data_IF_357380550892
#
_entry.id   IF_357380550892
#
_cell.length_a   1.000
_cell.length_b   1.000
_cell.length_c   1.000
_cell.angle_alpha   90.00
_cell.angle_beta   90.00
_cell.angle_gamma   90.00
#
_symmetry.space_group_name_H-M   'P 1'
#
loop_
_entity.id
_entity.type
_entity.pdbx_description
1 polymer ?
#
# COMPACT_ATOMS: atom_id res chain seq x y z
N UNK A 1 -14.21 17.79 -18.34
CA UNK A 1 -13.14 16.74 -18.21
C UNK A 1 -12.17 16.17 -17.59
N UNK A 2 -11.17 17.74 -18.48
CA UNK A 2 -10.02 17.97 -18.52
C UNK A 2 -9.33 18.45 -17.14
N UNK A 3 -10.24 19.70 -16.35
CA UNK A 3 -9.85 19.94 -15.31
C UNK A 3 -10.13 19.16 -13.65
N UNK A 4 -11.20 18.10 -14.22
CA UNK A 4 -11.37 17.00 -12.78
C UNK A 4 -10.26 16.12 -13.00
N UNK A 5 -9.96 15.51 -13.80
CA UNK A 5 -8.93 14.46 -13.74
C UNK A 5 -7.43 15.25 -13.47
N UNK A 6 -7.00 16.99 -13.80
CA UNK A 6 -5.87 17.42 -12.45
C UNK A 6 -6.31 17.28 -11.24
N UNK A 7 -7.86 17.81 -11.09
CA UNK A 7 -8.07 17.77 -9.32
C UNK A 7 -7.92 16.26 -8.67
N UNK A 8 -8.48 15.13 -9.08
CA UNK A 8 -8.11 13.69 -8.75
C UNK A 8 -6.45 13.44 -8.46
N UNK A 9 -6.07 13.48 -9.70
CA UNK A 9 -4.40 13.62 -9.46
C UNK A 9 -4.04 14.16 -8.48
N UNK A 10 -4.38 15.24 -8.00
CA UNK A 10 -3.62 16.23 -7.08
C UNK A 10 -4.22 16.02 -5.28
N UNK A 11 -5.56 15.29 -5.57
CA UNK A 11 -5.87 14.51 -4.20
C UNK A 11 -5.36 13.24 -4.26
N UNK A 12 -4.92 12.51 -4.99
CA UNK A 12 -4.29 10.87 -4.67
C UNK A 12 -2.85 11.27 -4.72
N UNK A 13 -1.70 12.35 -4.98
CA UNK A 13 -0.81 12.98 -4.39
C UNK A 13 -0.45 13.49 -3.47
N UNK A 14 -1.45 13.37 -2.51
CA UNK A 14 -1.23 13.60 -1.03
C UNK A 14 -1.17 12.48 -0.27
N UNK A 15 -0.36 12.27 0.18
CA UNK A 15 -0.18 10.91 1.52
C UNK A 15 -0.80 10.44 2.27
N UNK A 16 -1.00 12.07 2.98
CA UNK A 16 -2.08 12.11 4.42
C UNK A 16 -3.77 12.38 4.40
N UNK A 17 -4.66 11.85 4.83
CA UNK A 17 -5.78 12.39 4.76
C UNK A 17 -5.88 12.58 6.25
N UNK A 18 -6.50 13.62 6.26
CA UNK A 18 -7.34 14.14 7.78
C UNK A 18 -8.49 13.96 7.45
N UNK A 19 -9.83 13.10 8.28
CA UNK A 19 -10.67 12.94 8.22
C UNK A 19 -11.21 13.30 9.39
N UNK A 20 -12.64 13.95 9.33
CA UNK A 20 -13.14 14.89 10.31
C UNK A 20 -14.77 14.06 10.32
N UNK A 21 -15.71 13.52 11.51
CA UNK A 21 -16.87 12.91 11.19
C UNK A 21 -18.11 14.07 10.71
N UNK A 22 -17.63 15.42 10.98
CA UNK A 22 -18.62 16.57 10.18
C UNK A 22 -18.15 17.61 9.60
N UNK A 23 -18.89 18.25 8.57
CA UNK A 23 -17.98 18.83 7.84
C UNK A 23 -17.78 20.54 8.45
N UNK A 24 -18.53 20.77 9.36
CA UNK A 24 -17.96 21.74 10.17
C UNK A 24 -16.95 21.40 10.86
N UNK A 25 -16.49 20.35 11.69
CA UNK A 25 -15.23 19.91 12.04
C UNK A 25 -13.85 20.05 11.05
N UNK A 26 -14.39 19.92 9.52
CA UNK A 26 -13.62 19.92 8.47
C UNK A 26 -12.87 21.24 8.57
N UNK A 27 -13.69 22.66 8.55
CA UNK A 27 -13.41 24.09 8.38
C UNK A 27 -13.09 24.59 9.22
N UNK A 28 -13.17 24.14 11.73
CA UNK A 28 -12.38 24.48 11.72
C UNK A 28 -11.10 24.45 12.23
N UNK A 29 -10.75 22.71 11.63
CA UNK A 29 -9.23 22.08 11.33
C UNK A 29 -8.73 23.15 10.35
N UNK A 30 -9.21 23.03 8.96
CA UNK A 30 -8.77 23.91 8.10
C UNK A 30 -8.23 25.27 8.45
N UNK A 31 -9.31 25.77 9.58
CA UNK A 31 -8.65 27.15 9.45
C UNK A 31 -7.91 27.62 11.15
N UNK A 32 -7.94 26.42 11.29
CA UNK A 32 -6.48 25.92 12.63
C UNK A 32 -5.04 26.01 12.07
N UNK A 33 -5.15 25.00 11.49
CA UNK A 33 -4.66 24.44 9.95
C UNK A 33 -3.78 25.74 8.90
N UNK A 34 -4.42 27.07 9.11
CA UNK A 34 -4.29 28.34 8.34
C UNK A 34 -4.35 28.29 7.14
N UNK A 35 -5.26 27.19 6.55
CA UNK A 35 -5.72 26.58 5.08
C UNK A 35 -6.47 27.72 4.93
N UNK A 36 -6.22 28.80 3.95
CA UNK A 36 -6.87 29.74 3.38
C UNK A 36 -7.40 29.80 2.28
N UNK A 37 -6.62 29.07 0.81
CA UNK A 37 -7.06 28.94 0.01
C UNK A 37 -7.16 27.97 -0.76
N UNK A 38 -6.67 27.28 -0.67
CA UNK A 38 -6.66 25.71 -1.43
C UNK A 38 -8.00 24.45 -0.87
N UNK A 39 -8.92 24.89 -1.65
CA UNK A 39 -10.18 24.27 -1.09
C UNK A 39 -10.79 23.51 -2.95
N UNK A 40 -11.17 21.91 -2.56
CA UNK A 40 -11.57 21.35 -3.89
C UNK A 40 -12.63 21.08 -3.55
N UNK A 41 -13.97 21.08 -3.79
CA UNK A 41 -15.27 20.28 -4.08
C UNK A 41 -14.68 19.08 -4.65
N UNK A 42 -15.71 18.20 -4.37
CA UNK A 42 -16.04 16.52 -4.89
C UNK A 42 -16.94 16.95 -5.93
N UNK A 43 -18.16 17.76 -5.86
CA UNK A 43 -19.05 18.11 -7.23
C UNK A 43 -18.04 18.35 -8.37
N UNK A 44 -16.64 18.74 -8.51
CA UNK A 44 -15.74 18.93 -9.55
C UNK A 44 -15.01 17.11 -10.22
N UNK A 45 -15.47 16.28 -9.21
CA UNK A 45 -14.94 14.83 -9.31
C UNK A 45 -15.48 13.73 -9.07
N UNK A 46 -16.54 13.21 -10.09
CA UNK A 46 -17.26 12.63 -10.60
C UNK A 46 -17.11 11.15 -9.63
N UNK A 47 -15.48 10.79 -9.94
CA UNK A 47 -15.73 9.24 -9.15
C UNK A 47 -15.33 9.30 -7.93
N UNK A 48 -15.90 10.57 -7.34
CA UNK A 48 -15.65 10.71 -5.40
C UNK A 48 -16.90 10.71 -4.73
N UNK A 49 -18.26 11.10 -6.06
CA UNK A 49 -19.65 10.98 -5.51
C UNK A 49 -19.57 12.76 -5.25
N UNK A 50 -20.62 12.83 -4.58
CA UNK A 50 -21.06 14.40 -3.95
C UNK A 50 -20.94 14.09 -2.97
N UNK A 51 -20.74 15.41 -1.73
CA UNK A 51 -20.99 15.71 -0.76
C UNK A 51 -19.43 15.47 -0.04
N UNK A 52 -18.47 15.28 -0.44
CA UNK A 52 -16.93 15.65 0.11
C UNK A 52 -16.25 16.99 -0.09
N UNK A 53 -15.53 17.83 1.09
CA UNK A 53 -15.00 18.95 0.21
C UNK A 53 -14.16 18.77 1.07
N UNK A 54 -12.41 18.74 0.28
CA UNK A 54 -11.34 19.16 -0.03
C UNK A 54 -10.13 20.42 0.53
N UNK A 55 -9.96 20.87 1.61
CA UNK A 55 -9.27 21.57 2.32
C UNK A 55 -7.72 20.91 2.46
N UNK A 56 -6.79 21.55 1.08
CA UNK A 56 -5.44 21.22 1.03
C UNK A 56 -4.31 21.64 1.87
N UNK A 57 -3.53 21.09 2.59
CA UNK A 57 -1.96 21.42 3.25
C UNK A 57 -0.88 21.08 3.20
N UNK A 58 0.06 21.36 4.17
CA UNK A 58 1.30 21.04 3.58
C UNK A 58 2.09 21.41 5.17
N UNK A 59 2.98 20.20 5.77
CA UNK A 59 3.68 20.39 6.77
C UNK A 59 4.87 20.00 6.50
N UNK A 60 5.67 21.39 7.43
CA UNK A 60 7.20 20.88 7.02
C UNK A 60 7.82 20.47 8.56
N UNK A 61 7.96 19.13 7.79
CA UNK A 61 8.30 18.01 8.97
C UNK A 61 10.61 17.94 8.92
N UNK A 62 10.46 18.93 10.59
CA UNK A 62 11.74 19.33 10.89
C UNK A 62 12.53 17.65 11.18
N UNK A 63 13.90 17.63 10.27
CA UNK A 63 14.68 15.67 11.16
C UNK A 63 14.93 16.51 12.57
N UNK A 64 14.82 15.81 13.50
CA UNK A 64 15.38 15.54 14.86
C UNK A 64 16.97 15.78 15.02
N UNK A 65 17.68 15.20 13.37
CA UNK A 65 18.76 15.27 13.61
C UNK A 65 19.32 16.60 12.81
N UNK A 66 18.61 17.90 12.63
CA UNK A 66 19.31 19.02 11.79
C UNK A 66 19.04 18.89 10.19
N UNK A 67 18.78 18.06 9.73
CA UNK A 67 18.60 17.41 8.16
C UNK A 67 17.36 17.98 7.73
N UNK A 68 17.52 18.05 6.47
CA UNK A 68 16.52 18.86 5.37
C UNK A 68 15.24 18.67 5.70
N UNK A 69 14.47 19.67 5.83
CA UNK A 69 12.87 20.01 6.11
C UNK A 69 11.85 18.86 5.37
N UNK A 70 11.50 17.86 5.13
CA UNK A 70 10.46 16.74 4.23
C UNK A 70 9.23 17.72 4.08
N UNK A 71 8.59 18.33 3.30
CA UNK A 71 7.30 18.65 3.01
C UNK A 71 5.95 17.19 3.23
N UNK A 72 5.48 17.23 4.27
CA UNK A 72 3.99 15.88 4.18
C UNK A 72 2.73 16.90 3.77
N UNK A 73 2.39 16.83 2.48
CA UNK A 73 1.21 17.18 2.07
C UNK A 73 -0.07 16.52 2.48
N UNK A 74 -1.06 17.01 2.48
CA UNK A 74 -2.27 16.13 3.48
C UNK A 74 -3.69 17.47 2.43
N UNK A 75 -4.98 16.17 2.96
CA UNK A 75 -6.22 16.93 2.96
C UNK A 75 -6.91 16.76 3.80
N UNK A 76 -7.71 17.90 3.98
CA UNK A 76 -8.57 17.63 5.04
C UNK A 76 -10.47 17.66 4.38
N UNK A 77 -10.88 16.29 4.89
CA UNK A 77 -12.40 15.84 4.30
C UNK A 77 -13.00 15.94 5.74
N UNK A 78 -14.19 15.33 5.32
CA UNK A 78 -15.23 14.37 5.97
C UNK A 78 -16.39 14.11 5.29
N UNK A 79 -17.23 13.09 5.49
CA UNK A 79 -18.32 12.62 5.24
C UNK A 79 -19.48 13.33 5.31
N UNK A 80 -20.40 13.61 4.64
CA UNK A 80 -21.63 14.63 4.39
C UNK A 80 -22.47 14.21 5.97
N UNK A 81 -22.79 13.32 6.66
CA UNK A 81 -23.23 13.20 8.06
C UNK A 81 -22.60 12.09 8.54
N UNK A 82 -23.00 12.41 9.76
CA UNK A 82 -22.63 11.73 11.47
C UNK A 82 -23.10 10.77 10.94
N UNK A 83 -22.41 9.44 11.89
CA UNK A 83 -23.26 7.71 11.87
C UNK A 83 -21.97 6.81 11.59
N UNK A 84 -21.96 5.82 12.02
CA UNK A 84 -20.71 4.96 11.78
C UNK A 84 -20.91 4.46 10.41
N UNK A 85 -22.12 4.01 10.13
CA UNK A 85 -22.06 3.40 8.83
C UNK A 85 -22.07 4.62 7.64
N UNK A 86 -22.90 5.20 7.36
CA UNK A 86 -22.15 6.45 6.55
C UNK A 86 -21.06 6.68 6.80
N UNK A 87 -20.29 7.09 7.87
CA UNK A 87 -18.68 7.03 7.59
C UNK A 87 -17.97 6.46 6.74
N UNK A 88 -18.01 4.74 7.87
CA UNK A 88 -17.69 3.61 7.25
C UNK A 88 -17.27 3.18 5.02
N UNK A 89 -19.12 3.76 4.84
CA UNK A 89 -19.36 3.16 3.01
C UNK A 89 -18.56 4.67 2.68
N UNK A 90 -18.83 6.17 3.33
CA UNK A 90 -17.82 7.81 2.76
C UNK A 90 -16.20 7.44 3.09
N UNK A 91 -15.57 6.99 3.76
CA UNK A 91 -14.39 6.57 4.21
C UNK A 91 -13.82 5.85 3.29
N UNK A 92 -14.30 4.48 3.42
CA UNK A 92 -14.49 3.27 2.38
C UNK A 92 -14.06 3.67 1.08
N UNK A 93 -15.38 4.44 0.60
CA UNK A 93 -15.07 5.10 -0.96
C UNK A 93 -14.09 5.97 -0.91
N UNK A 94 -14.25 6.98 0.13
CA UNK A 94 -12.76 7.79 -0.31
C UNK A 94 -11.42 7.04 -0.50
N UNK A 95 -10.92 5.98 0.48
CA UNK A 95 -9.68 5.48 0.74
C UNK A 95 -9.94 4.30 -0.75
N UNK A 96 -10.63 4.22 -1.34
CA UNK A 96 -10.51 3.27 -2.23
C UNK A 96 -10.07 4.54 -3.55
N UNK A 97 -10.51 5.44 -3.78
CA UNK A 97 -10.58 6.32 -4.76
C UNK A 97 -9.49 6.62 -4.86
N UNK A 98 -8.98 7.28 -3.46
CA UNK A 98 -7.76 8.61 -3.78
C UNK A 98 -6.82 7.79 -3.18
N UNK A 99 -6.52 6.60 -2.14
CA UNK A 99 -5.83 5.98 -1.37
C UNK A 99 -4.74 6.43 -0.72
N UNK A 100 -5.04 7.15 0.09
CA UNK A 100 -4.31 7.94 0.96
C UNK A 100 -3.17 7.05 1.60
N UNK A 101 -1.94 7.41 1.74
CA UNK A 101 -0.90 6.40 2.22
C UNK A 101 -1.50 6.49 3.73
N UNK A 102 -1.10 7.63 4.33
CA UNK A 102 -1.56 7.20 5.95
C UNK A 102 -3.08 8.11 6.36
N UNK A 103 -3.81 7.70 6.60
CA UNK A 103 -5.23 8.35 7.54
C UNK A 103 -5.65 8.36 8.71
N UNK A 104 -6.18 9.53 9.70
CA UNK A 104 -6.18 10.56 10.82
C UNK A 104 -7.65 10.52 10.61
N UNK A 105 -8.15 9.79 11.59
CA UNK A 105 -9.77 10.76 12.44
C UNK A 105 -9.50 11.75 13.03
N UNK A 106 -10.23 12.92 12.95
CA UNK A 106 -10.13 13.45 14.01
C UNK A 106 -11.34 14.20 14.58
N UNK A 107 -11.79 14.21 15.56
CA UNK A 107 -13.07 14.85 15.96
C UNK A 107 -13.11 14.94 17.13
N UNK A 108 -14.46 15.26 17.81
CA UNK A 108 -14.83 15.79 19.02
C UNK A 108 -15.44 14.18 19.68
N UNK A 109 -14.84 13.76 21.23
CA UNK A 109 -15.19 12.69 21.86
C UNK A 109 -15.62 12.96 23.30
N UNK A 110 -16.66 12.18 23.96
CA UNK A 110 -17.24 12.97 25.20
C UNK A 110 -15.97 12.08 25.90
N UNK A 111 -15.36 12.58 27.12
CA UNK A 111 -14.45 12.24 27.76
C UNK A 111 -15.07 11.35 29.37
N UNK A 112 -14.44 10.94 29.58
CA UNK A 112 -15.15 9.59 30.66
C UNK A 112 -14.20 10.50 32.24
N UNK A 113 -15.27 11.07 32.40
CA UNK A 113 -14.78 12.10 33.53
C UNK A 113 -13.92 11.01 34.95
N UNK A 114 -14.59 9.57 34.83
CA UNK A 114 -13.89 9.32 35.97
C UNK A 114 -12.42 9.01 35.51
N UNK A 115 -12.05 8.53 34.47
CA UNK A 115 -10.70 8.14 34.31
C UNK A 115 -9.91 9.67 34.42
N UNK A 116 -10.28 10.82 34.44
CA UNK A 116 -9.96 12.11 34.95
C UNK A 116 -10.10 12.78 33.41
N UNK A 117 -10.22 12.33 32.51
CA UNK A 117 -10.69 13.06 31.13
C UNK A 117 -11.42 14.46 31.43
N UNK A 118 -10.33 15.61 31.47
CA UNK A 118 -11.90 17.03 31.45
C UNK A 118 -12.05 17.41 30.27
N UNK A 119 -12.57 18.67 29.78
CA UNK A 119 -12.71 19.27 28.98
C UNK A 119 -11.51 19.74 28.13
N UNK A 120 -11.25 19.81 26.89
CA UNK A 120 -10.04 20.41 26.23
C UNK A 120 -9.12 19.42 26.35
N UNK A 121 -8.83 18.30 27.23
CA UNK A 121 -8.25 16.88 27.05
C UNK A 121 -7.82 16.42 25.31
N UNK A 122 -6.82 16.48 24.85
CA UNK A 122 -6.45 15.74 23.15
C UNK A 122 -6.21 14.24 23.64
N UNK A 123 -7.09 13.19 23.41
CA UNK A 123 -6.83 11.83 23.38
C UNK A 123 -6.54 11.68 22.07
N UNK A 124 -5.32 10.43 22.41
CA UNK A 124 -4.78 9.83 20.88
C UNK A 124 -5.42 8.34 21.49
N UNK A 125 -6.33 8.04 20.79
CA UNK A 125 -6.27 6.20 20.56
C UNK A 125 -5.73 5.58 19.90
N UNK A 126 -5.20 4.23 20.34
CA UNK A 126 -4.96 2.87 20.18
C UNK A 126 -6.16 1.81 19.72
N UNK A 127 -6.83 1.65 20.25
CA UNK A 127 -8.03 0.83 20.18
C UNK A 127 -9.42 1.70 19.76
N UNK A 128 -10.34 0.79 19.20
CA UNK A 128 -11.56 1.01 18.87
C UNK A 128 -12.43 0.14 18.95
N UNK A 129 -13.43 -0.10 19.64
CA UNK A 129 -14.45 -1.01 19.80
C UNK A 129 -16.25 -0.20 19.21
N UNK A 130 -16.78 -1.08 18.32
CA UNK A 130 -18.31 -0.77 17.75
C UNK A 130 -19.15 -1.27 18.90
N UNK A 131 -19.97 -0.83 20.13
CA UNK A 131 -20.40 -1.23 20.69
C UNK A 131 -21.91 -1.78 20.52
N UNK A 132 -22.14 -1.48 19.24
CA UNK A 132 -23.60 -1.92 17.98
C UNK A 132 -23.26 -2.78 17.53
N UNK A 133 -22.04 -3.58 17.34
CA UNK A 133 -21.53 -5.06 16.53
C UNK A 133 -21.01 -5.53 17.79
N UNK A 134 -21.92 -6.19 18.68
CA UNK A 134 -21.63 -7.33 19.26
C UNK A 134 -22.88 -8.13 19.96
N UNK A 135 -22.44 -8.62 20.62
CA UNK A 135 -23.56 -9.23 21.67
C UNK A 135 -23.28 -9.25 23.39
N UNK A 136 -24.45 -8.85 24.10
CA UNK A 136 -24.33 -9.04 25.78
C UNK A 136 -24.24 -10.21 25.67
N UNK A 137 -23.46 -11.11 26.92
CA UNK A 137 -23.70 -12.52 27.73
C UNK A 137 -23.33 -12.33 28.99
N UNK A 138 -23.94 -13.31 29.57
CA UNK A 138 -23.87 -13.36 31.32
C UNK A 138 -23.26 -14.32 31.52
N UNK A 139 -21.74 -14.16 32.00
CA UNK A 139 -20.89 -15.04 32.68
C UNK A 139 -20.30 -15.01 33.89
N UNK A 140 -20.80 -16.00 34.69
CA UNK A 140 -20.46 -16.36 36.33
C UNK A 140 -21.13 -14.94 36.75
N UNK A 141 -22.42 -14.71 36.21
CA UNK A 141 -23.50 -13.70 36.89
C UNK A 141 -23.02 -11.73 36.52
N UNK A 142 -22.18 -11.71 35.88
CA UNK A 142 -21.67 -10.47 35.22
C UNK A 142 -22.18 -10.54 33.66
N UNK A 143 -23.02 -9.16 33.49
CA UNK A 143 -22.83 -8.73 32.29
C UNK A 143 -21.81 -8.48 31.41
N UNK A 144 -21.26 -9.14 30.39
CA UNK A 144 -20.26 -9.27 29.11
C UNK A 144 -20.48 -8.20 27.93
N UNK A 145 -19.74 -7.40 27.59
CA UNK A 145 -19.92 -6.97 26.15
C UNK A 145 -18.87 -7.99 25.40
N UNK A 146 -19.64 -8.91 24.68
CA UNK A 146 -18.26 -9.70 23.24
C UNK A 146 -18.72 -9.07 22.18
N UNK A 147 -17.69 -8.38 21.25
CA UNK A 147 -17.75 -7.41 20.45
C UNK A 147 -17.65 -8.89 19.22
N UNK A 148 -18.74 -8.55 17.98
CA UNK A 148 -18.82 -9.69 17.08
C UNK A 148 -17.57 -9.57 16.34
N UNK A 149 -16.82 -9.34 15.92
CA UNK A 149 -15.50 -9.20 15.49
C UNK A 149 -14.38 -8.86 16.06
N UNK A 150 -13.38 -9.13 15.59
CA UNK A 150 -12.05 -9.11 16.16
C UNK A 150 -11.52 -7.40 16.42
N UNK A 151 -11.74 -7.88 17.75
CA UNK A 151 -10.81 -6.01 18.72
C UNK A 151 -9.49 -5.86 17.17
N UNK A 152 -9.83 -4.45 17.11
CA UNK A 152 -8.80 -4.25 15.48
C UNK A 152 -7.37 -3.94 16.84
N UNK A 153 -7.06 -4.86 18.00
CA UNK A 153 -5.90 -4.76 18.12
C UNK A 153 -4.23 -5.52 17.20
N UNK A 154 -4.26 -4.32 16.29
CA UNK A 154 -3.02 -4.57 14.94
C UNK A 154 -2.61 -3.35 14.98
N UNK A 155 -0.89 -3.62 15.26
CA UNK A 155 0.57 -2.59 14.82
C UNK A 155 0.38 -1.31 14.31
N UNK A 156 -0.27 -0.49 14.57
CA UNK A 156 -0.78 0.94 13.88
C UNK A 156 -0.24 1.83 14.65
N UNK A 157 0.30 1.38 16.27
CA UNK A 157 0.30 2.67 17.26
C UNK A 157 1.36 2.90 18.41
N UNK A 158 2.70 2.13 18.31
CA UNK A 158 3.64 2.15 19.17
C UNK A 158 4.18 3.45 19.12
N UNK A 159 4.35 4.19 18.05
CA UNK A 159 5.13 5.62 17.37
C UNK A 159 4.26 6.56 18.21
N UNK A 160 2.77 6.86 18.49
CA UNK A 160 2.05 7.73 18.90
C UNK A 160 2.38 7.93 20.47
N UNK A 161 2.36 6.78 21.18
CA UNK A 161 3.10 6.68 22.78
C UNK A 161 4.28 7.29 22.94
N UNK A 162 5.44 7.16 21.75
CA UNK A 162 6.52 8.07 21.97
C UNK A 162 5.99 9.79 21.43
N UNK A 163 5.05 9.85 20.56
CA UNK A 163 4.63 11.30 20.15
C UNK A 163 4.25 11.95 22.15
N UNK A 164 3.42 11.39 22.76
CA UNK A 164 2.94 11.66 23.76
C UNK A 164 3.57 11.61 25.08
N UNK A 165 4.55 11.05 25.00
CA UNK A 165 5.57 10.98 26.03
C UNK A 165 6.84 11.65 25.77
N UNK A 166 6.77 12.40 24.60
CA UNK A 166 7.98 13.00 24.10
C UNK A 166 7.18 14.65 23.93
N UNK A 167 5.41 15.17 24.23
CA UNK A 167 5.29 15.84 24.00
C UNK A 167 5.04 16.35 25.64
N UNK A 168 5.74 17.43 26.46
CA UNK A 168 5.63 17.87 27.50
C UNK A 168 4.06 18.54 27.99
N UNK A 169 3.15 18.07 27.31
CA UNK A 169 1.53 18.66 27.30
C UNK A 169 0.62 18.35 28.35
N UNK A 170 0.29 18.61 29.26
CA UNK A 170 -0.40 17.56 30.48
C UNK A 170 -1.79 17.55 29.74
N UNK A 171 -2.11 18.31 28.77
CA UNK A 171 -3.53 17.35 28.17
C UNK A 171 -3.74 16.49 27.21
N UNK A 172 -2.76 16.11 26.89
CA UNK A 172 -2.38 15.17 26.10
C UNK A 172 -2.66 13.47 26.64
N UNK A 173 -3.41 13.05 26.37
CA UNK A 173 -4.26 11.54 27.02
C UNK A 173 -3.70 10.21 26.32
N UNK A 174 -3.91 9.43 26.38
CA UNK A 174 -3.85 8.14 25.57
C UNK A 174 -4.82 7.05 26.10
N UNK A 175 -5.96 6.13 25.02
CA UNK A 175 -6.61 5.49 25.56
C UNK A 175 -7.65 5.49 24.54
N UNK A 176 -8.27 3.73 24.39
CA UNK A 176 -9.15 3.37 23.69
C UNK A 176 -10.28 4.10 23.28
N UNK A 177 -11.40 3.85 21.70
CA UNK A 177 -12.37 4.58 22.07
C UNK A 177 -13.54 3.20 21.70
N UNK A 178 -14.69 4.04 22.61
CA UNK A 178 -15.96 3.37 22.32
C UNK A 178 -17.34 3.61 21.19
N UNK A 179 -17.16 3.77 20.41
CA UNK A 179 -17.89 4.17 18.77
C UNK A 179 -19.49 3.57 18.77
N UNK A 180 -20.32 4.44 18.38
CA UNK A 180 -21.45 3.86 17.92
C UNK A 180 -22.67 4.75 17.32
N UNK A 181 -23.76 4.69 16.54
CA UNK A 181 -24.43 5.72 15.95
C UNK A 181 -25.37 6.82 16.41
N UNK A 182 -25.35 6.67 18.08
CA UNK A 182 -25.88 7.53 18.37
C UNK A 182 -24.98 8.43 19.72
N UNK A 183 -25.10 9.30 20.25
CA UNK A 183 -25.19 9.91 21.32
C UNK A 183 -26.39 9.57 22.56
N UNK A 184 -26.07 8.50 22.94
CA UNK A 184 -27.17 7.72 23.74
C UNK A 184 -27.12 8.85 25.79
N UNK A 185 -28.04 9.00 26.02
CA UNK A 185 -28.13 9.23 26.99
C UNK A 185 -27.74 8.19 28.13
N UNK A 186 -28.13 6.67 28.24
CA UNK A 186 -27.57 5.69 28.67
C UNK A 186 -25.49 5.66 28.73
N UNK A 187 -25.24 6.45 28.11
CA UNK A 187 -23.24 5.88 27.63
C UNK A 187 -22.58 5.95 29.29
N UNK A 188 -23.19 6.13 29.78
CA UNK A 188 -22.17 6.14 31.13
C UNK A 188 -22.54 4.15 31.90
N UNK A 189 -23.92 3.82 31.69
CA UNK A 189 -23.83 2.85 32.02
C UNK A 189 -23.39 1.25 30.75
N UNK A 190 -23.38 2.00 29.96
CA UNK A 190 -22.68 1.19 28.46
C UNK A 190 -20.97 1.21 28.71
N UNK A 191 -20.43 2.54 29.39
CA UNK A 191 -18.91 2.55 29.78
C UNK A 191 -18.64 1.59 31.21
N UNK A 192 -19.12 1.60 32.11
CA UNK A 192 -19.45 0.68 32.97
C UNK A 192 -19.33 -0.90 32.78
N UNK A 193 -20.25 -0.88 31.77
CA UNK A 193 -20.31 -2.33 31.20
C UNK A 193 -19.17 -3.19 30.80
N UNK A 194 -18.45 -2.21 29.98
CA UNK A 194 -17.57 -2.22 28.77
C UNK A 194 -16.31 -2.32 29.25
N UNK A 195 -16.11 -2.08 30.58
CA UNK A 195 -14.93 -2.15 31.26
C UNK A 195 -14.40 -3.43 31.78
N UNK A 196 -16.20 -3.90 32.85
CA UNK A 196 -15.66 -5.49 33.37
C UNK A 196 -15.23 -6.06 31.93
N UNK A 197 -15.71 -6.15 30.82
CA UNK A 197 -15.11 -7.07 30.02
C UNK A 197 -13.62 -6.64 29.28
N UNK A 198 -13.40 -5.48 28.96
CA UNK A 198 -11.64 -5.08 28.59
C UNK A 198 -10.56 -5.59 29.57
N UNK A 199 -10.56 -4.99 30.81
CA UNK A 199 -9.65 -5.60 31.99
C UNK A 199 -9.27 -7.09 32.29
N UNK A 200 -9.38 -7.76 30.72
CA UNK A 200 -8.84 -9.37 31.14
C UNK A 200 -8.01 -9.63 29.98
N UNK A 201 -7.46 -8.90 29.19
CA UNK A 201 -6.43 -9.16 28.29
C UNK A 201 -5.01 -8.05 28.80
N UNK A 202 -3.85 -9.18 29.21
CA UNK A 202 -2.70 -9.12 29.99
C UNK A 202 -1.66 -7.73 29.94
N UNK A 203 -0.81 -7.62 30.56
CA UNK A 203 0.27 -7.01 30.26
C UNK A 203 1.83 -8.36 29.64
N UNK A 204 1.35 -9.34 29.93
CA UNK A 204 2.25 -10.41 29.13
C UNK A 204 2.28 -10.34 27.80
N UNK A 205 1.13 -9.78 26.59
CA UNK A 205 1.34 -9.41 25.52
C UNK A 205 1.79 -8.37 25.04
N UNK A 206 2.52 -7.25 25.91
CA UNK A 206 3.26 -5.86 25.52
C UNK A 206 4.57 -6.04 25.39
N UNK A 207 4.89 -7.41 26.18
CA UNK A 207 6.73 -7.90 26.60
C UNK A 207 6.53 -8.59 25.29
N UNK A 208 5.39 -9.62 25.01
CA UNK A 208 6.39 -10.05 23.56
C UNK A 208 6.02 -9.05 22.62
N UNK A 209 5.05 -8.20 22.24
CA UNK A 209 5.54 -6.95 21.22
C UNK A 209 6.55 -6.42 21.21
N UNK A 210 7.30 -6.12 22.62
CA UNK A 210 8.43 -5.53 22.53
C UNK A 210 9.82 -6.63 22.17
N UNK A 211 9.50 -7.38 22.62
CA UNK A 211 10.44 -8.72 21.58
C UNK A 211 10.88 -8.87 20.30
N UNK A 212 9.13 -8.88 19.88
CA UNK A 212 9.06 -8.90 18.22
C UNK A 212 9.53 -7.75 17.28
N UNK A 213 9.51 -6.99 17.94
CA UNK A 213 9.99 -5.39 17.50
C UNK A 213 11.65 -5.06 17.02
N UNK A 214 12.24 -5.84 18.32
CA UNK A 214 13.96 -5.72 18.46
C UNK A 214 13.98 -6.18 16.72
N UNK A 215 13.59 -7.50 16.34
CA UNK A 215 13.80 -7.83 15.33
C UNK A 215 12.59 -7.81 13.90
N UNK A 216 11.88 -6.93 13.50
CA UNK A 216 10.87 -6.42 12.30
C UNK A 216 11.36 -5.47 11.51
N UNK A 217 11.47 -6.26 10.17
CA UNK A 217 11.79 -5.11 9.37
C UNK A 217 10.31 -4.73 8.81
N UNK A 218 9.98 -3.25 8.72
CA UNK A 218 8.40 -2.73 8.01
C UNK A 218 8.54 -2.75 7.16
N UNK A 219 7.97 -3.76 5.85
CA UNK A 219 7.49 -3.61 4.63
C UNK A 219 6.05 -3.26 4.60
N UNK A 220 5.52 -2.42 3.93
CA UNK A 220 4.15 -1.56 3.60
C UNK A 220 3.53 -3.04 2.85
N UNK A 221 1.85 -2.95 3.02
CA UNK A 221 1.09 -4.37 2.29
C UNK A 221 1.19 -4.16 1.19
N UNK A 222 2.01 -4.51 -0.26
CA UNK A 222 2.36 -4.14 -1.27
C UNK A 222 1.41 -4.67 -2.32
N UNK A 223 0.88 -5.81 -1.82
CA UNK A 223 -0.34 -6.89 -2.00
C UNK A 223 -1.48 -6.41 -2.73
N UNK A 224 -2.03 -4.88 -2.12
CA UNK A 224 -3.50 -4.31 -2.23
C UNK A 224 -3.04 -3.43 -3.71
N UNK A 225 -2.15 -3.21 -3.90
CA UNK A 225 -1.75 -2.56 -5.35
C UNK A 225 -2.35 -3.05 -6.38
N UNK A 226 -2.50 -1.77 -7.47
CA UNK A 226 -3.45 -2.76 -8.85
C UNK A 226 -2.53 -3.21 -9.61
N UNK A 227 -0.70 -2.83 -9.10
CA UNK A 227 0.75 -3.88 -10.06
C UNK A 227 0.54 -4.97 -9.20
N UNK A 228 0.30 -5.17 -7.64
CA UNK A 228 -0.28 -6.88 -7.53
C UNK A 228 -1.05 -7.44 -8.27
N UNK A 229 -1.88 -7.76 -8.68
CA UNK A 229 -2.82 -8.11 -9.57
C UNK A 229 -2.40 -8.36 -11.05
N UNK A 230 -1.49 -7.52 -11.82
CA UNK A 230 -0.60 -7.71 -12.49
C UNK A 230 0.36 -8.71 -12.18
N UNK A 231 1.15 -8.31 -11.55
CA UNK A 231 2.05 -9.31 -11.23
C UNK A 231 1.78 -10.48 -11.02
N UNK A 232 0.83 -11.22 -10.81
CA UNK A 232 0.10 -12.55 -10.97
C UNK A 232 0.12 -12.91 -11.76
N UNK A 233 -0.32 -12.10 -12.96
CA UNK A 233 -1.17 -12.03 -14.29
C UNK A 233 0.09 -12.16 -14.97
N UNK A 234 1.23 -11.49 -15.09
CA UNK A 234 2.61 -11.70 -15.61
C UNK A 234 3.49 -13.15 -15.08
N UNK A 235 3.20 -13.35 -13.94
CA UNK A 235 3.92 -14.39 -13.65
C UNK A 235 3.49 -15.85 -14.27
N UNK A 236 2.36 -16.03 -13.93
CA UNK A 236 1.21 -17.10 -14.13
C UNK A 236 1.12 -16.98 -15.93
N UNK A 237 1.01 -16.20 -16.60
CA UNK A 237 1.04 -16.31 -17.80
C UNK A 237 2.07 -15.86 -18.95
N UNK A 238 3.13 -15.47 -18.44
CA UNK A 238 4.81 -15.37 -19.13
C UNK A 238 5.59 -16.07 -18.65
N UNK A 239 6.13 -15.54 -16.98
CA UNK A 239 7.36 -16.22 -16.57
C UNK A 239 6.85 -17.60 -16.40
N UNK A 240 6.23 -18.19 -15.87
CA UNK A 240 6.08 -19.64 -15.46
C UNK A 240 5.83 -20.54 -17.39
N UNK A 241 4.83 -19.78 -17.98
CA UNK A 241 4.72 -20.69 -19.29
C UNK A 241 6.53 -20.84 -20.03
N UNK A 242 7.03 -19.77 -20.05
CA UNK A 242 8.09 -19.80 -21.03
C UNK A 242 9.22 -20.59 -20.07
N UNK A 243 9.63 -20.85 -18.59
CA UNK A 243 10.62 -21.86 -17.90
C UNK A 243 9.24 -23.08 -18.14
N UNK A 244 8.31 -23.53 -17.75
CA UNK A 244 7.50 -24.32 -18.26
C UNK A 244 8.12 -25.46 -19.52
N UNK A 245 7.64 -24.87 -20.36
CA UNK A 245 8.62 -24.91 -21.81
C UNK A 245 9.81 -25.13 -21.71
N UNK A 246 10.95 -24.74 -21.20
CA UNK A 246 12.07 -24.77 -21.35
C UNK A 246 12.55 -26.17 -20.63
N UNK A 247 11.39 -26.41 -19.27
CA UNK A 247 11.58 -27.84 -18.49
C UNK A 247 10.67 -28.85 -18.89
N UNK A 248 10.32 -28.27 -19.92
CA UNK A 248 9.67 -29.34 -20.71
C UNK A 248 10.15 -30.07 -22.29
N UNK A 249 11.35 -29.57 -22.29
CA UNK A 249 12.69 -29.74 -23.19
C UNK A 249 12.35 -29.13 -24.57
N UNK A 250 11.06 -28.37 -24.83
CA UNK A 250 11.29 -27.01 -25.38
C UNK A 250 12.43 -26.53 -26.12
N UNK A 251 12.97 -26.49 -27.05
CA UNK A 251 13.97 -25.61 -27.89
C UNK A 251 13.48 -24.32 -28.30
N UNK A 252 14.31 -23.38 -28.12
CA UNK A 252 14.04 -21.84 -28.70
C UNK A 252 13.80 -21.68 -30.40
N UNK A 253 13.29 -21.27 -31.08
CA UNK A 253 13.48 -20.84 -32.11
C UNK A 253 13.80 -19.33 -32.28
N UNK A 254 15.06 -19.16 -33.04
CA UNK A 254 15.51 -17.52 -33.37
C UNK A 254 15.17 -17.08 -34.72
N UNK A 255 14.32 -15.64 -33.83
CA UNK A 255 13.23 -14.92 -34.91
C UNK A 255 13.84 -14.43 -36.57
N UNK A 256 15.13 -14.52 -36.39
CA UNK A 256 15.89 -13.99 -37.59
C UNK A 256 16.28 -15.09 -38.34
N UNK A 257 16.57 -16.58 -37.71
CA UNK A 257 16.53 -17.68 -37.78
C UNK A 257 16.32 -19.02 -37.78
N UNK A 258 14.83 -18.64 -38.54
CA UNK A 258 14.13 -19.98 -38.17
C UNK A 258 14.49 -21.83 -38.50
N UNK A 259 15.77 -21.74 -38.62
CA UNK A 259 16.63 -23.22 -38.77
C UNK A 259 17.56 -23.21 -37.57
N UNK A 260 17.87 -22.19 -36.42
CA UNK A 260 19.01 -21.71 -35.79
C UNK A 260 18.21 -22.05 -34.41
N UNK A 261 18.36 -23.01 -33.60
CA UNK A 261 17.65 -23.08 -32.54
C UNK A 261 18.52 -23.18 -31.11
N UNK A 262 18.38 -22.75 -30.05
CA UNK A 262 19.06 -22.76 -29.01
C UNK A 262 18.41 -23.85 -28.11
N UNK A 263 19.15 -25.59 -27.68
CA UNK A 263 18.59 -26.17 -26.92
C UNK A 263 18.56 -25.69 -25.82
N UNK A 264 16.70 -26.25 -24.90
CA UNK A 264 16.48 -25.81 -23.65
C UNK A 264 17.31 -26.49 -22.65
N UNK A 265 18.49 -27.15 -22.72
CA UNK A 265 19.60 -27.42 -21.98
C UNK A 265 20.20 -26.70 -21.66
N UNK A 266 20.31 -26.09 -22.71
CA UNK A 266 21.21 -24.49 -22.38
C UNK A 266 20.77 -23.43 -21.50
N UNK A 267 19.43 -23.14 -21.76
CA UNK A 267 19.43 -22.38 -20.89
C UNK A 267 18.80 -22.64 -19.48
N UNK A 268 20.08 -21.55 -19.14
CA UNK A 268 20.06 -21.55 -17.19
C UNK A 268 19.17 -21.07 -16.54
N UNK A 269 18.11 -19.98 -16.97
CA UNK A 269 17.07 -19.29 -16.48
C UNK A 269 16.92 -18.55 -16.92
N UNK A 270 15.79 -17.37 -16.39
CA UNK A 270 15.18 -16.42 -16.89
C UNK A 270 15.60 -14.96 -16.35
N UNK A 271 15.63 -14.00 -16.61
CA UNK A 271 15.69 -12.78 -16.29
C UNK A 271 14.58 -11.43 -16.46
N UNK A 272 14.13 -11.00 -15.66
CA UNK A 272 12.68 -9.83 -16.35
C UNK A 272 13.62 -8.35 -15.45
N UNK A 273 14.08 -8.08 -16.55
CA UNK A 273 14.80 -6.63 -16.71
C UNK A 273 14.18 -5.32 -16.16
N UNK A 274 14.44 -5.04 -14.64
CA UNK A 274 13.43 -3.52 -15.03
C UNK A 274 14.21 -2.38 -15.34
N UNK A 275 13.33 -1.23 -15.58
CA UNK A 275 13.61 -0.37 -16.33
C UNK A 275 14.78 0.57 -15.31
N UNK A 276 15.64 1.03 -16.37
CA UNK A 276 16.51 2.19 -15.75
C UNK A 276 16.19 3.53 -15.18
N UNK A 277 16.64 3.40 -14.11
CA UNK A 277 15.93 3.95 -12.54
C UNK A 277 14.47 4.31 -12.21
N UNK A 278 14.22 3.20 -12.66
CA UNK A 278 12.75 2.79 -12.57
C UNK A 278 11.96 3.20 -13.20
N UNK A 279 11.87 3.82 -14.49
CA UNK A 279 11.17 4.41 -14.99
C UNK A 279 10.83 3.71 -16.28
N UNK A 280 9.48 3.15 -16.47
CA UNK A 280 8.82 2.14 -17.14
C UNK A 280 8.79 2.67 -18.51
N UNK A 281 9.10 3.76 -18.83
CA UNK A 281 8.90 4.57 -20.20
C UNK A 281 9.72 4.22 -21.09
N UNK A 282 10.93 3.66 -20.33
CA UNK A 282 12.43 2.70 -20.84
C UNK A 282 11.89 1.90 -21.96
N UNK A 283 10.37 1.50 -21.96
CA UNK A 283 10.03 0.32 -22.50
C UNK A 283 8.86 0.79 -23.22
N UNK A 284 8.39 1.41 -23.26
CA UNK A 284 7.01 2.52 -23.96
C UNK A 284 6.80 1.46 -25.83
N UNK A 285 8.24 1.95 -25.79
CA UNK A 285 7.37 1.84 -27.49
C UNK A 285 8.87 0.79 -28.06
N UNK A 286 8.42 0.20 -29.11
CA UNK A 286 8.69 -1.13 -29.67
C UNK A 286 10.32 -0.75 -30.15
N UNK A 287 10.65 0.32 -30.42
CA UNK A 287 11.62 0.89 -30.85
C UNK A 287 12.96 1.00 -29.87
N UNK A 288 12.61 0.99 -28.79
CA UNK A 288 13.55 0.89 -27.71
C UNK A 288 13.71 -0.07 -26.84
N UNK A 289 13.19 -1.41 -27.16
CA UNK A 289 13.48 -2.51 -26.56
C UNK A 289 14.22 -3.10 -27.99
N UNK A 290 14.31 -2.52 -29.01
CA UNK A 290 14.78 -3.83 -30.39
C UNK A 290 16.05 -2.89 -30.13
N UNK A 291 16.28 -1.43 -29.85
CA UNK A 291 17.65 -0.66 -29.75
C UNK A 291 18.57 -1.62 -28.76
N UNK A 292 18.17 -1.57 -27.14
CA UNK A 292 18.79 -2.23 -26.49
C UNK A 292 19.24 -3.73 -26.88
N UNK A 293 18.19 -4.15 -27.64
CA UNK A 293 19.00 -5.51 -27.90
C UNK A 293 20.11 -5.82 -28.57
N UNK A 294 19.77 -4.73 -29.68
CA UNK A 294 20.63 -4.58 -30.60
C UNK A 294 22.28 -4.01 -30.32
N UNK A 295 21.75 -3.23 -29.28
CA UNK A 295 22.96 -2.49 -28.19
C UNK A 295 23.98 -3.26 -27.59
N UNK A 296 22.78 -4.65 -27.39
CA UNK A 296 23.68 -5.68 -26.33
C UNK A 296 23.61 -6.87 -26.50
N UNK A 297 23.66 -7.28 -28.04
CA UNK A 297 24.14 -8.18 -28.75
C UNK A 297 22.93 -9.32 -28.06
N UNK A 298 21.51 -9.03 -28.09
CA UNK A 298 20.58 -9.48 -27.72
C UNK A 298 19.90 -10.68 -29.20
N UNK A 299 19.47 -12.03 -28.84
CA UNK A 299 18.94 -12.27 -30.09
C UNK A 299 17.32 -12.50 -29.51
N UNK A 300 16.74 -12.34 -30.81
CA UNK A 300 15.34 -12.28 -30.39
C UNK A 300 15.14 -13.66 -30.54
N UNK A 301 14.02 -14.44 -29.83
CA UNK A 301 13.82 -16.15 -29.59
C UNK A 301 12.25 -16.51 -29.31
N UNK A 302 11.48 -17.08 -29.52
CA UNK A 302 10.39 -17.68 -29.39
C UNK A 302 10.52 -18.91 -28.79
N UNK A 303 9.61 -19.29 -27.51
CA UNK A 303 9.43 -20.81 -26.73
C UNK A 303 8.10 -21.05 -26.59
N UNK A 304 8.03 -22.32 -26.83
CA UNK A 304 6.21 -22.87 -26.45
C UNK A 304 5.51 -22.82 -27.71
N UNK A 305 3.99 -23.16 -27.54
CA UNK A 305 3.60 -24.28 -28.94
C UNK A 305 2.20 -23.57 -29.07
N UNK A 306 1.55 -22.83 -30.02
CA UNK A 306 0.36 -22.25 -30.41
C UNK A 306 0.27 -20.97 -29.66
N UNK A 307 -0.75 -21.17 -29.11
CA UNK A 307 -1.14 -19.94 -28.63
C UNK A 307 -0.36 -19.46 -27.20
N UNK A 308 0.73 -20.20 -27.00
CA UNK A 308 1.28 -20.09 -25.54
C UNK A 308 2.67 -19.94 -26.00
N UNK A 309 3.06 -19.51 -27.52
CA UNK A 309 4.00 -18.96 -28.14
C UNK A 309 4.36 -17.58 -27.19
N UNK A 310 5.90 -17.64 -26.70
CA UNK A 310 6.08 -16.26 -26.03
C UNK A 310 7.18 -16.02 -26.57
N UNK A 311 7.68 -14.52 -26.61
CA UNK A 311 8.33 -13.37 -27.82
C UNK A 311 9.75 -13.50 -26.73
N UNK A 312 10.67 -13.24 -26.17
CA UNK A 312 11.35 -12.98 -25.71
C UNK A 312 13.01 -13.17 -25.99
N UNK A 313 14.13 -12.48 -25.29
CA UNK A 313 15.46 -11.89 -25.73
C UNK A 313 16.08 -12.97 -25.05
N UNK A 314 17.36 -13.86 -26.28
CA UNK A 314 18.50 -14.69 -25.34
C UNK A 314 19.64 -13.86 -25.16
N UNK A 315 20.39 -13.91 -24.30
CA UNK A 315 21.91 -14.16 -24.07
C UNK A 315 22.45 -15.33 -23.55
N UNK A 316 23.89 -15.60 -23.43
CA UNK A 316 24.44 -16.55 -22.73
C UNK A 316 23.78 -17.51 -21.48
N UNK A 317 22.84 -17.88 -22.08
CA UNK A 317 21.86 -18.96 -21.65
C UNK A 317 20.72 -18.63 -20.47
N UNK A 318 20.23 -17.22 -20.67
CA UNK A 318 19.61 -16.59 -20.08
C UNK A 318 18.57 -16.21 -20.81
N UNK A 319 17.06 -16.21 -20.88
CA UNK A 319 15.91 -16.00 -21.37
C UNK A 319 15.78 -14.32 -20.95
N UNK A 320 15.69 -13.43 -21.21
CA UNK A 320 15.35 -11.84 -20.89
C UNK A 320 14.15 -11.67 -21.17
N UNK A 321 13.64 -10.69 -20.09
CA UNK A 321 12.00 -9.61 -20.49
C UNK A 321 12.33 -8.17 -19.96
N UNK A 322 11.92 -7.38 -20.98
CA UNK A 322 11.66 -6.47 -20.11
C UNK A 322 10.10 -5.83 -20.43
N UNK A 323 9.81 -5.97 -19.34
CA UNK A 323 8.13 -5.95 -18.44
C UNK A 323 7.64 -5.54 -19.17
N UNK A 324 7.19 -4.92 -20.39
CA UNK A 324 6.33 -3.41 -20.71
C UNK A 324 4.98 -3.23 -20.81
N UNK A 325 4.39 -4.52 -19.71
CA UNK A 325 3.47 -4.17 -18.95
C UNK A 325 3.08 -3.31 -18.07
N UNK A 326 4.63 -2.75 -17.60
CA UNK A 326 4.62 -1.83 -16.62
C UNK A 326 4.30 -0.52 -17.38
N UNK A 327 4.17 -0.43 -18.72
CA UNK A 327 4.19 0.84 -19.39
C UNK A 327 2.07 1.19 -19.43
N UNK A 328 1.58 0.01 -18.91
CA UNK A 328 0.11 0.60 -18.25
C UNK A 328 -0.30 1.35 -17.46
N UNK A 329 0.93 1.38 -16.30
CA UNK A 329 1.44 2.21 -14.93
C UNK A 329 1.29 3.54 -15.62
N UNK A 330 2.04 3.91 -16.78
CA UNK A 330 2.79 5.25 -16.96
C UNK A 330 2.29 6.51 -16.21
N UNK A 331 0.85 6.27 -16.70
CA UNK A 331 0.04 7.52 -15.86
C UNK A 331 0.08 7.98 -14.22
N UNK A 332 0.16 6.84 -13.37
CA UNK A 332 0.06 6.38 -12.05
C UNK A 332 1.47 6.21 -11.55
N UNK A 333 1.96 7.45 -10.30
CA UNK A 333 3.56 7.15 -9.63
C UNK A 333 4.39 6.33 -10.04
N UNK A 334 4.89 5.81 -11.36
CA UNK A 334 5.10 4.28 -12.35
C UNK A 334 6.58 4.46 -11.92
N UNK A 335 7.55 5.01 -11.48
CA UNK A 335 8.55 4.99 -10.61
C UNK A 335 8.44 3.60 -9.03
N UNK A 336 7.40 4.01 -8.34
CA UNK A 336 6.96 3.52 -7.07
C UNK A 336 6.17 2.22 -7.87
N UNK A 337 5.60 2.16 -8.69
CA UNK A 337 4.68 1.08 -9.21
C UNK A 337 5.87 -0.39 -9.95
N UNK A 338 6.97 0.39 -10.53
CA UNK A 338 8.00 -0.15 -10.69
C UNK A 338 9.05 -0.77 -9.85
N UNK A 339 9.02 -0.44 -8.85
CA UNK A 339 9.35 -0.80 -7.60
C UNK A 339 8.55 -1.85 -6.74
N UNK A 340 7.52 -1.80 -6.58
CA UNK A 340 6.41 -2.31 -5.90
C UNK A 340 6.14 -3.34 -7.11
N UNK A 341 6.21 -3.44 -8.36
CA UNK A 341 6.19 -4.88 -9.11
C UNK A 341 7.26 -5.95 -9.00
N UNK A 342 8.33 -5.09 -8.54
CA UNK A 342 9.87 -5.63 -8.66
C UNK A 342 10.20 -6.40 -7.49
N UNK A 343 9.47 -6.17 -6.19
CA UNK A 343 9.23 -6.26 -5.01
C UNK A 343 8.22 -7.67 -5.18
N UNK A 344 7.13 -7.90 -5.55
CA UNK A 344 6.47 -8.48 -5.60
C UNK A 344 7.10 -10.02 -6.52
N UNK A 345 7.36 -9.51 -7.06
CA UNK A 345 7.94 -10.65 -8.34
C UNK A 345 9.04 -11.37 -7.84
N UNK A 346 9.83 -11.04 -7.18
CA UNK A 346 10.39 -11.05 -6.02
C UNK A 346 10.53 -12.22 -5.28
N UNK A 347 9.41 -12.42 -4.61
CA UNK A 347 8.03 -12.69 -4.22
C UNK A 347 8.04 -14.22 -4.64
N UNK A 348 8.07 -14.36 -6.03
CA UNK A 348 7.53 -15.52 -6.97
C UNK A 348 8.53 -15.76 -7.70
N UNK A 349 9.87 -16.94 -6.55
CA UNK A 349 10.79 -17.42 -7.30
C UNK A 349 10.33 -18.72 -8.18
N UNK A 350 10.77 -19.09 -9.17
CA UNK A 350 10.30 -20.52 -10.29
C UNK A 350 11.78 -21.55 -10.09
N UNK A 351 10.93 -22.82 -9.54
CA UNK A 351 11.96 -23.65 -8.94
C UNK A 351 11.69 -24.84 -9.96
N UNK A 352 12.15 -25.64 -10.40
CA UNK A 352 12.24 -26.96 -11.42
C UNK A 352 12.00 -28.07 -9.85
N UNK A 353 10.83 -28.90 -10.17
CA UNK A 353 10.47 -29.88 -9.40
C UNK A 353 11.77 -30.65 -8.16
N UNK A 354 13.27 -30.91 -9.03
CA UNK A 354 14.20 -31.87 -8.87
C UNK A 354 15.43 -30.70 -8.17
N UNK A 355 15.23 -29.21 -7.62
CA UNK A 355 15.92 -28.48 -7.58
C UNK A 355 15.41 -27.55 -6.14
N UNK A 356 14.66 -28.17 -4.90
CA UNK A 356 14.34 -27.33 -4.22
C UNK A 356 15.35 -26.63 -3.15
N UNK A 357 16.83 -26.94 -3.71
CA UNK A 357 18.36 -26.12 -3.05
C UNK A 357 18.83 -25.60 -3.94
N UNK A 358 18.35 -25.39 -4.88
CA UNK A 358 19.16 -24.12 -6.19
C UNK A 358 18.42 -23.35 -5.88
N UNK A 359 19.52 -22.20 -6.83
CA UNK A 359 19.16 -20.61 -7.40
C UNK A 359 17.55 -20.40 -7.82
N UNK A 360 16.84 -19.58 -8.07
CA UNK A 360 15.70 -19.52 -8.78
C UNK A 360 15.44 -19.40 -10.03
N UNK A 361 15.63 -20.19 -11.22
CA UNK A 361 15.39 -19.93 -12.29
C UNK A 361 14.71 -18.80 -13.24
N UNK A 362 13.73 -18.55 -12.33
CA UNK A 362 13.32 -16.62 -12.96
C UNK A 362 13.89 -15.78 -11.46
N UNK A 363 15.28 -15.14 -12.07
CA UNK A 363 15.53 -13.58 -11.23
C UNK A 363 14.90 -12.35 -11.84
N UNK A 364 14.54 -11.47 -11.11
CA UNK A 364 14.66 -9.87 -11.30
C UNK A 364 16.10 -8.84 -11.64
N UNK A 365 16.11 -8.42 -12.24
CA UNK A 365 17.35 -8.06 -12.58
C UNK A 365 17.38 -6.44 -12.32
N UNK A 366 18.27 -5.79 -12.10
CA UNK A 366 17.99 -4.25 -11.92
C UNK A 366 18.98 -3.51 -13.26
N UNK A 367 18.71 -2.66 -14.10
CA UNK A 367 19.19 -1.89 -15.22
C UNK A 367 20.19 -2.49 -14.80
N UNK A 368 21.43 -1.71 -13.59
CA UNK A 368 22.81 -1.95 -13.62
C UNK A 368 23.44 -3.19 -13.83
N UNK A 369 22.73 -4.25 -12.93
CA UNK A 369 22.61 -5.57 -12.92
C UNK A 369 22.98 -6.19 -14.73
N UNK A 370 22.28 -5.94 -15.38
CA UNK A 370 22.01 -6.23 -16.67
C UNK A 370 22.96 -4.86 -17.23
N UNK A 371 23.15 -4.65 -17.14
CA UNK A 371 24.43 -3.58 -17.87
C UNK A 371 25.76 -4.40 -17.71
N UNK A 372 26.00 -4.86 -16.66
CA UNK A 372 27.28 -5.52 -16.11
C UNK A 372 26.95 -7.26 -17.23
N UNK A 373 26.09 -7.45 -17.19
CA UNK A 373 25.38 -9.26 -17.71
C UNK A 373 25.87 -8.74 -19.67
N UNK A 374 25.27 -8.00 -19.65
CA UNK A 374 25.42 -7.27 -21.08
C UNK A 374 25.83 -6.12 -21.51
N UNK A 375 26.67 -6.10 -21.53
CA UNK A 375 27.70 -5.07 -21.93
C UNK A 375 27.23 -4.89 -23.20
N UNK A 376 27.67 -3.09 -24.07
CA UNK A 376 27.30 -3.06 -25.13
C UNK A 376 27.97 -3.88 -25.80
N UNK A 377 27.49 -4.22 -27.56
CA UNK A 377 28.87 -4.85 -27.99
C UNK A 377 29.87 -3.97 -28.56
N UNK A 378 31.04 -4.67 -28.76
CA UNK A 378 31.83 -3.79 -29.17
C UNK A 378 31.28 -3.53 -31.04
N UNK A 379 31.55 -2.59 -31.17
CA UNK A 379 31.59 -1.52 -32.83
C UNK A 379 32.22 -2.45 -33.27
#
# INVERSE_FOLDING_TARGET
MVISKSKIRLLKSRPLCIICAKPQEVQIVARTLQITKDHISSSDIPELGDGYDFYLGTFNIISKDGGEARSLEYYVTSPYRQGIQTFSIQAGTLFHVLRPQFAVHAGVCAGYAKEGIKLEDVIFGDMAINYEEGKWVVEKGQKLFKPSYRTIERRTVVCIVGFTQSSLEPTYKYGGYISGSAVREDANEIFDLLRTSVSLTSPIEMEWAMHALRNVEWNTDEDDSIVAEFVNIYYENFVRIALDAVGSKQDLIIADDNQRKVQSKDVKGMKVVMPENDDPSAYSESGHIAKIANDRGLESVTIGQNNLCRGLLYKDGYLIDFPRLLNKFADEDRIQQAKIFQKLLLRKPYFTVSSAESTPLAATATWEDFVKFAPTAPN
#
